data_IF_905385695047
#
_entry.id   IF_905385695047
#
_cell.length_a   1.000
_cell.length_b   1.000
_cell.length_c   1.000
_cell.angle_alpha   90.00
_cell.angle_beta   90.00
_cell.angle_gamma   90.00
#
_symmetry.space_group_name_H-M   'P 1'
#
loop_
_entity.id
_entity.type
_entity.pdbx_description
1 polymer ?
#
# COMPACT_ATOMS: atom_id res chain seq x y z
N UNK A 1 -1.52 -3.30 5.36
CA UNK A 1 0.15 -3.63 5.31
C UNK A 1 -0.32 -5.12 4.67
N UNK A 2 0.38 -5.98 3.84
CA UNK A 2 0.65 -6.94 3.82
C UNK A 2 1.72 -7.47 3.50
N UNK A 3 2.72 -8.89 4.45
CA UNK A 3 4.12 -8.71 4.39
C UNK A 3 4.08 -10.37 3.69
N UNK A 4 4.81 -11.04 2.56
CA UNK A 4 5.16 -12.02 1.41
C UNK A 4 6.45 -12.35 1.98
N UNK A 5 7.19 -13.08 2.75
CA UNK A 5 8.12 -13.76 3.29
C UNK A 5 8.62 -14.55 1.81
N UNK A 6 9.68 -14.94 1.24
CA UNK A 6 9.78 -15.83 0.41
C UNK A 6 10.87 -16.77 1.17
N UNK A 7 10.40 -18.31 0.59
CA UNK A 7 11.11 -19.47 1.27
C UNK A 7 12.29 -20.60 0.68
N UNK A 8 11.69 -19.80 -0.63
CA UNK A 8 13.23 -20.22 -1.72
C UNK A 8 12.98 -19.31 -3.11
N UNK A 9 13.99 -19.44 -3.47
CA UNK A 9 14.54 -18.34 -5.06
C UNK A 9 13.23 -18.22 -5.90
N UNK A 10 13.33 -16.56 -6.46
CA UNK A 10 11.96 -16.56 -7.05
C UNK A 10 12.44 -15.66 -8.15
N UNK A 11 11.57 -15.10 -9.08
CA UNK A 11 11.64 -13.95 -9.85
C UNK A 11 10.21 -13.61 -9.51
N UNK A 12 9.81 -11.46 -9.34
CA UNK A 12 8.88 -11.92 -8.61
C UNK A 12 8.31 -10.23 -9.56
N UNK A 13 7.65 -10.50 -10.39
CA UNK A 13 6.66 -8.98 -11.07
C UNK A 13 5.66 -8.35 -10.16
N UNK A 14 5.73 -7.53 -10.33
CA UNK A 14 5.22 -6.13 -9.52
C UNK A 14 4.27 -5.30 -10.63
N UNK A 15 2.94 -5.74 -10.72
CA UNK A 15 2.13 -4.87 -11.69
C UNK A 15 0.56 -4.02 -10.94
N UNK A 16 1.64 -3.14 -9.52
CA UNK A 16 1.01 -2.66 -8.60
C UNK A 16 0.47 -0.36 -9.49
N UNK A 17 -0.78 -0.56 -9.13
CA UNK A 17 -1.06 1.09 -9.46
C UNK A 17 -1.36 2.18 -8.15
N UNK A 18 -1.79 3.08 -8.45
CA UNK A 18 -1.55 4.02 -7.31
C UNK A 18 -0.79 4.29 -6.28
N UNK A 19 0.04 4.36 -6.96
CA UNK A 19 1.52 4.88 -5.88
C UNK A 19 2.11 6.00 -6.09
N UNK A 20 2.17 6.66 -7.14
CA UNK A 20 2.12 8.32 -6.95
C UNK A 20 0.72 9.28 -7.03
N UNK A 21 -0.36 8.31 -7.50
CA UNK A 21 -1.68 9.30 -7.67
C UNK A 21 -2.52 8.33 -6.64
N UNK A 22 -3.79 9.14 -5.90
CA UNK A 22 -4.45 9.04 -5.09
C UNK A 22 -5.64 8.83 -5.46
N UNK A 23 -6.71 8.35 -5.15
CA UNK A 23 -8.25 7.73 -5.46
C UNK A 23 -8.33 9.27 -4.63
N UNK A 24 -9.41 9.87 -5.36
CA UNK A 24 -10.12 11.27 -5.04
C UNK A 24 -11.17 10.71 -3.99
N UNK A 25 -11.58 11.79 -3.66
CA UNK A 25 -12.78 11.81 -2.85
C UNK A 25 -14.03 12.60 -3.09
N UNK A 26 -15.45 12.13 -2.74
CA UNK A 26 -16.31 12.67 -3.74
C UNK A 26 -17.22 13.85 -2.79
N UNK A 27 -17.75 14.35 -2.97
CA UNK A 27 -19.16 15.81 -2.55
C UNK A 27 -18.41 16.03 -0.78
N UNK A 28 -17.03 16.45 -1.20
CA UNK A 28 -16.19 16.94 -0.29
C UNK A 28 -15.55 15.94 0.25
N UNK A 29 -15.68 14.45 0.22
CA UNK A 29 -14.88 13.54 1.03
C UNK A 29 -13.56 13.81 0.57
N UNK A 30 -12.06 13.12 1.31
CA UNK A 30 -10.76 13.75 1.84
C UNK A 30 -10.44 12.64 0.17
N UNK A 31 -9.17 12.65 -0.23
CA UNK A 31 -8.74 11.70 -0.99
C UNK A 31 -7.73 10.52 -0.43
N UNK A 32 -7.67 9.39 -1.03
CA UNK A 32 -7.35 8.11 -0.38
C UNK A 32 -6.03 7.59 -0.55
N UNK A 33 -5.15 7.32 0.59
CA UNK A 33 -3.81 7.31 0.66
C UNK A 33 -3.48 7.17 -0.08
N UNK A 34 -2.21 6.72 -1.10
CA UNK A 34 -1.23 6.18 -1.70
C UNK A 34 -0.90 4.72 -1.10
N UNK A 35 -0.80 3.66 -1.88
CA UNK A 35 -0.08 2.51 -1.83
C UNK A 35 1.49 2.49 -1.89
N UNK A 36 2.02 0.97 -1.33
CA UNK A 36 3.51 1.44 -1.43
C UNK A 36 3.49 -0.13 -1.55
N UNK A 37 4.96 -0.24 -2.17
CA UNK A 37 6.00 -1.33 -2.21
C UNK A 37 6.97 -1.28 -1.57
N UNK A 38 7.21 -2.29 -1.03
CA UNK A 38 8.75 -2.24 0.41
C UNK A 38 9.56 -3.75 0.22
N UNK A 39 10.76 -3.91 -0.32
CA UNK A 39 11.49 -5.05 -0.53
C UNK A 39 12.67 -4.69 0.97
N UNK A 40 12.37 -5.83 1.70
CA UNK A 40 13.46 -5.19 2.97
C UNK A 40 13.18 -4.13 3.51
N UNK A 41 12.26 -3.38 3.31
CA UNK A 41 12.10 -2.10 3.66
C UNK A 41 12.60 -0.91 2.47
N UNK A 42 13.08 -1.55 1.31
CA UNK A 42 13.61 -0.40 0.53
C UNK A 42 12.63 -0.24 -0.50
N UNK A 43 12.14 1.42 -0.92
CA UNK A 43 10.93 1.72 -1.82
C UNK A 43 10.97 0.48 -3.16
N UNK A 44 9.99 0.09 -3.41
CA UNK A 44 10.25 -0.24 -5.31
C UNK A 44 9.07 0.05 -6.16
N UNK A 45 9.58 0.67 -7.37
CA UNK A 45 8.31 1.11 -8.43
C UNK A 45 6.92 0.50 -8.31
N UNK A 46 6.44 0.68 -8.67
CA UNK A 46 4.84 0.44 -9.33
C UNK A 46 4.85 -0.42 -10.18
N UNK A 47 5.44 -0.73 -11.14
CA UNK A 47 5.89 -2.14 -11.54
C UNK A 47 7.38 -2.05 -12.04
N UNK A 48 7.68 -3.30 -11.75
CA UNK A 48 8.75 -3.52 -11.41
C UNK A 48 9.23 -5.50 -11.52
N UNK A 49 10.27 -5.98 -12.01
CA UNK A 49 10.55 -7.11 -12.19
C UNK A 49 11.97 -7.40 -10.84
N UNK A 50 11.88 -8.19 -10.26
CA UNK A 50 13.37 -8.34 -9.46
C UNK A 50 13.34 -9.85 -8.87
N UNK A 51 14.39 -10.22 -8.83
CA UNK A 51 15.20 -11.59 -7.81
C UNK A 51 14.82 -11.52 -6.44
N UNK A 52 14.69 -12.68 -5.92
CA UNK A 52 14.41 -13.12 -4.40
C UNK A 52 14.95 -14.12 -3.66
N UNK A 53 15.35 -14.16 -2.35
CA UNK A 53 16.33 -14.82 -1.71
C UNK A 53 15.34 -15.85 -1.01
N UNK A 54 15.65 -16.88 -0.19
CA UNK A 54 14.81 -17.23 1.05
C UNK A 54 15.10 -16.09 2.36
N UNK A 55 14.05 -15.50 2.59
CA UNK A 55 14.18 -14.79 3.67
C UNK A 55 13.76 -13.15 3.20
N UNK A 56 13.67 -12.98 2.00
CA UNK A 56 13.43 -11.67 1.86
C UNK A 56 12.13 -11.33 2.22
N UNK A 57 11.86 -10.41 2.52
CA UNK A 57 10.12 -10.02 2.88
C UNK A 57 9.37 -8.59 1.89
N UNK A 58 8.43 -8.90 1.29
CA UNK A 58 7.75 -8.03 0.24
C UNK A 58 6.82 -7.65 1.03
N UNK A 59 6.61 -6.35 1.13
CA UNK A 59 5.65 -5.52 2.29
C UNK A 59 4.53 -4.57 0.66
N UNK A 60 3.57 -5.09 0.93
CA UNK A 60 2.59 -4.00 -0.10
C UNK A 60 1.34 -3.45 0.70
N UNK A 61 1.23 -1.96 0.88
CA UNK A 61 0.42 -1.56 1.31
C UNK A 61 -0.43 -1.09 0.13
N UNK A 62 -1.92 -1.91 -0.16
CA UNK A 62 -2.38 -1.87 -0.75
C UNK A 62 -3.45 -0.18 -0.47
N UNK A 63 -3.93 0.81 -1.75
CA UNK A 63 -4.25 1.87 -1.48
C UNK A 63 -5.16 2.02 -0.90
N UNK A 64 -5.48 3.02 -0.48
CA UNK A 64 -7.10 3.30 0.10
C UNK A 64 -8.12 3.62 -0.91
N UNK A 65 -9.38 3.96 -0.72
CA UNK A 65 -10.31 4.61 -1.42
C UNK A 65 -10.28 5.92 -1.31
N UNK A 66 -11.00 6.66 -1.82
CA UNK A 66 -11.78 7.76 -1.60
C UNK A 66 -12.86 8.02 -0.78
N UNK A 67 -13.12 8.90 0.14
CA UNK A 67 -14.23 9.51 1.08
C UNK A 67 -15.18 10.07 0.39
N UNK A 68 -16.34 10.05 1.32
CA UNK A 68 -17.76 10.29 0.60
C UNK A 68 -17.95 11.58 1.66
N UNK A 69 -18.52 12.35 1.31
CA UNK A 69 -18.97 12.97 2.07
C UNK A 69 -18.04 14.44 2.83
N UNK A 70 -18.12 15.90 3.53
CA UNK A 70 -17.22 16.21 4.01
C UNK A 70 -16.88 15.14 5.28
N UNK A 71 -15.65 15.17 5.91
CA UNK A 71 -15.12 14.66 7.23
C UNK A 71 -15.98 15.10 7.97
N UNK A 72 -16.78 14.56 8.70
CA UNK A 72 -17.63 14.81 10.04
C UNK A 72 -16.55 14.71 10.93
N UNK A 73 -17.01 15.37 11.90
CA UNK A 73 -16.36 15.57 13.55
C UNK A 73 -15.90 14.17 14.11
N UNK A 74 -15.38 13.01 13.60
CA UNK A 74 -15.35 11.45 14.06
C UNK A 74 -14.62 11.78 15.44
N UNK A 75 -15.21 11.83 17.01
CA UNK A 75 -13.79 11.14 17.92
C UNK A 75 -13.01 10.59 17.89
N UNK A 76 -12.09 11.01 18.75
CA UNK A 76 -11.06 10.56 18.68
C UNK A 76 -11.16 8.64 18.55
N UNK A 77 -10.29 8.49 17.49
CA UNK A 77 -10.50 6.82 17.21
C UNK A 77 -9.44 6.13 18.27
N UNK A 78 -10.19 5.73 19.47
CA UNK A 78 -9.98 4.98 20.76
C UNK A 78 -9.28 3.81 20.13
N UNK A 79 -7.78 3.57 20.35
CA UNK A 79 -7.37 2.26 19.86
C UNK A 79 -7.73 1.00 20.60
N UNK A 80 -8.14 0.46 20.00
CA UNK A 80 -8.73 -1.31 20.38
C UNK A 80 -6.89 -1.36 20.42
N UNK A 81 -6.49 -1.47 22.12
CA UNK A 81 -5.50 -2.07 22.97
C UNK A 81 -5.54 -3.43 22.53
#
# INVERSE_FOLDING_TARGET
>A
LRELCFKQPATVSLLTERRTSQHWGWAGGSAGQRGENRLNGVPLAAKTTFEVVPGDVLAIATPGGGGWGPPTEESPKQGIR
#
